data_IF_064685539269
#
_entry.id   IF_064685539269
#
_cell.length_a   1.000
_cell.length_b   1.000
_cell.length_c   1.000
_cell.angle_alpha   90.00
_cell.angle_beta   90.00
_cell.angle_gamma   90.00
#
_symmetry.space_group_name_H-M   'P 1'
#
loop_
_entity.id
_entity.type
_entity.pdbx_description
1 polymer ?
#
# COMPACT_ATOMS: atom_id res chain seq x y z
N UNK A 1 54.10 14.79 -84.42
CA UNK A 1 54.52 15.40 -83.04
C UNK A 1 53.73 15.43 -82.39
N UNK A 2 53.99 14.57 -81.06
CA UNK A 2 53.79 14.42 -79.84
C UNK A 2 52.64 14.89 -79.34
N UNK A 3 52.06 13.54 -79.56
CA UNK A 3 51.32 12.86 -78.08
C UNK A 3 52.23 12.33 -77.25
N UNK A 4 52.61 13.03 -76.29
CA UNK A 4 53.08 11.79 -75.10
C UNK A 4 53.57 13.15 -73.78
N UNK A 5 53.31 12.56 -72.42
CA UNK A 5 54.10 12.95 -71.33
C UNK A 5 54.26 14.17 -70.90
N UNK A 6 53.84 14.87 -69.33
CA UNK A 6 54.07 13.81 -68.45
C UNK A 6 53.88 15.01 -67.45
N UNK A 7 53.43 14.87 -65.86
CA UNK A 7 53.90 15.17 -64.25
C UNK A 7 54.89 17.17 -64.17
N UNK A 8 54.33 17.16 -63.23
CA UNK A 8 54.53 18.02 -62.25
C UNK A 8 54.67 19.48 -62.12
N UNK A 9 53.78 19.88 -61.73
CA UNK A 9 53.63 20.78 -60.68
C UNK A 9 52.39 21.40 -60.01
N UNK A 10 51.92 20.85 -58.96
CA UNK A 10 51.00 21.55 -57.80
C UNK A 10 49.71 21.85 -58.12
N UNK A 11 49.09 20.62 -57.54
CA UNK A 11 48.21 19.60 -56.01
C UNK A 11 49.74 20.19 -54.73
N UNK A 12 48.36 21.49 -54.65
CA UNK A 12 48.17 21.58 -52.76
C UNK A 12 46.58 22.28 -53.04
N UNK A 13 45.90 22.18 -52.24
CA UNK A 13 44.76 22.86 -51.82
C UNK A 13 43.47 21.90 -52.70
N UNK A 14 42.70 20.75 -52.36
CA UNK A 14 41.91 20.69 -51.52
C UNK A 14 41.64 18.89 -51.32
N UNK A 15 42.17 19.50 -49.66
CA UNK A 15 42.06 18.56 -48.34
C UNK A 15 40.32 17.80 -48.69
N UNK A 16 39.62 16.94 -49.45
CA UNK A 16 38.49 16.54 -48.61
C UNK A 16 38.77 16.00 -47.69
N UNK A 17 39.14 16.33 -46.64
CA UNK A 17 38.58 15.70 -45.37
C UNK A 17 37.19 14.97 -45.35
N UNK A 18 36.80 14.27 -45.85
CA UNK A 18 35.89 13.43 -45.34
C UNK A 18 36.41 12.66 -44.20
N UNK A 19 36.27 13.10 -43.51
CA UNK A 19 36.03 12.42 -41.55
C UNK A 19 34.88 11.55 -41.91
N UNK A 20 34.80 10.50 -42.50
CA UNK A 20 33.96 9.17 -41.76
C UNK A 20 34.51 9.67 -40.16
N UNK A 21 33.76 10.26 -39.67
CA UNK A 21 32.94 10.34 -38.49
C UNK A 21 32.54 8.58 -38.69
N UNK A 22 33.23 7.95 -38.37
CA UNK A 22 33.73 6.57 -37.50
C UNK A 22 33.44 7.26 -35.93
N UNK A 23 32.14 7.26 -35.82
CA UNK A 23 31.81 7.54 -34.06
C UNK A 23 31.97 5.87 -33.66
N UNK A 24 33.48 6.06 -32.89
CA UNK A 24 33.56 4.74 -32.15
C UNK A 24 31.82 3.90 -31.55
N UNK A 25 31.63 3.25 -32.21
CA UNK A 25 30.17 2.13 -31.53
C UNK A 25 31.07 2.21 -30.07
N UNK A 26 30.52 2.87 -29.52
CA UNK A 26 31.00 2.59 -27.66
C UNK A 26 30.23 1.36 -27.88
N UNK A 27 31.35 0.71 -26.80
CA UNK A 27 31.37 -0.83 -26.23
C UNK A 27 29.38 -0.72 -25.48
N UNK A 28 29.03 -2.17 -26.43
CA UNK A 28 27.09 -1.64 -25.76
C UNK A 28 27.21 -2.24 -24.24
N UNK A 29 26.62 -1.67 -23.71
CA UNK A 29 26.32 -2.04 -22.42
C UNK A 29 25.86 -3.57 -22.03
N UNK A 30 25.15 -4.27 -23.47
CA UNK A 30 24.84 -5.73 -23.84
C UNK A 30 25.87 -6.84 -23.88
N UNK A 31 26.91 -5.82 -24.24
CA UNK A 31 28.02 -6.92 -24.92
C UNK A 31 28.51 -7.46 -23.06
N UNK A 32 28.58 -6.67 -22.15
CA UNK A 32 29.00 -6.98 -20.79
C UNK A 32 28.08 -8.19 -20.28
N UNK A 33 26.76 -7.68 -20.35
CA UNK A 33 25.86 -7.80 -19.68
C UNK A 33 24.28 -8.57 -20.96
N UNK A 34 24.44 -9.35 -21.54
CA UNK A 34 23.44 -9.75 -22.76
C UNK A 34 22.21 -10.64 -22.11
N UNK A 35 22.29 -10.81 -20.91
CA UNK A 35 20.42 -10.28 -20.13
C UNK A 35 19.82 -9.13 -20.51
N UNK A 36 20.61 -8.37 -20.19
CA UNK A 36 19.90 -6.96 -20.96
C UNK A 36 19.04 -7.00 -22.38
N UNK A 37 19.73 -7.55 -22.97
CA UNK A 37 18.47 -7.49 -24.48
C UNK A 37 17.36 -7.48 -24.15
N UNK A 38 17.14 -8.76 -23.43
CA UNK A 38 15.67 -9.25 -23.01
C UNK A 38 14.48 -7.18 -22.67
N UNK A 39 15.34 -6.41 -22.02
CA UNK A 39 14.54 -4.93 -22.20
C UNK A 39 14.33 -4.47 -23.76
N UNK A 40 15.05 -4.71 -24.55
CA UNK A 40 14.76 -4.16 -25.97
C UNK A 40 13.90 -4.54 -26.87
N UNK A 41 12.96 -5.66 -26.09
CA UNK A 41 11.53 -5.67 -26.65
C UNK A 41 10.64 -4.72 -26.12
N UNK A 42 10.90 -3.66 -25.22
CA UNK A 42 10.16 -2.74 -24.49
C UNK A 42 10.55 -1.31 -24.77
N UNK A 43 11.72 -1.07 -24.97
CA UNK A 43 12.88 0.16 -24.80
C UNK A 43 13.78 0.00 -25.42
N UNK A 44 14.45 1.15 -26.16
CA UNK A 44 16.35 1.06 -26.82
C UNK A 44 17.38 1.01 -25.78
N UNK A 45 18.25 0.21 -26.21
CA UNK A 45 19.29 0.66 -25.35
C UNK A 45 19.75 2.25 -24.64
N UNK A 46 19.36 3.25 -25.55
CA UNK A 46 19.53 4.69 -24.97
C UNK A 46 18.69 5.00 -24.04
N UNK A 47 17.35 4.05 -23.53
CA UNK A 47 16.44 4.30 -23.00
C UNK A 47 16.73 3.67 -21.43
N UNK A 48 17.90 2.38 -21.60
CA UNK A 48 18.13 1.67 -20.03
C UNK A 48 18.08 2.93 -19.38
N UNK A 49 17.78 3.27 -17.86
CA UNK A 49 18.19 3.62 -16.65
C UNK A 49 18.60 2.79 -15.29
N UNK A 50 18.96 4.09 -14.78
CA UNK A 50 19.62 3.49 -13.67
C UNK A 50 18.74 2.18 -12.43
N UNK A 51 17.40 3.16 -12.54
CA UNK A 51 16.36 1.99 -12.29
C UNK A 51 16.45 0.75 -13.21
N UNK A 52 16.24 0.58 -14.24
CA UNK A 52 16.66 -0.55 -14.82
C UNK A 52 17.73 -1.92 -14.35
N UNK A 53 18.59 -0.81 -14.39
CA UNK A 53 19.92 -1.61 -13.39
C UNK A 53 19.41 -2.12 -12.12
N UNK A 54 19.32 -1.28 -11.62
CA UNK A 54 18.65 -1.18 -10.34
C UNK A 54 18.22 -3.11 -9.89
N UNK A 55 17.00 -2.82 -10.82
CA UNK A 55 16.18 -4.00 -10.52
C UNK A 55 16.82 -5.30 -11.25
N UNK A 56 17.85 -5.12 -12.33
CA UNK A 56 18.56 -6.25 -12.99
C UNK A 56 19.49 -6.76 -12.19
N UNK A 57 20.60 -5.55 -11.34
CA UNK A 57 21.18 -6.89 -9.91
C UNK A 57 20.39 -7.31 -9.56
N UNK A 58 19.17 -6.53 -8.78
CA UNK A 58 18.26 -7.23 -7.91
C UNK A 58 17.89 -8.92 -7.93
N UNK A 59 17.41 -8.42 -9.30
CA UNK A 59 17.42 -10.11 -10.26
C UNK A 59 18.09 -11.49 -10.04
N UNK A 60 19.83 -10.74 -10.17
CA UNK A 60 20.87 -11.59 -10.68
C UNK A 60 20.98 -11.83 -9.13
N UNK A 61 21.48 -11.17 -8.19
CA UNK A 61 21.66 -11.53 -6.89
C UNK A 61 20.19 -12.66 -6.25
N UNK A 62 19.18 -12.15 -6.40
CA UNK A 62 17.97 -13.38 -5.78
C UNK A 62 18.00 -14.32 -6.88
N UNK A 63 18.51 -14.68 -7.77
CA UNK A 63 18.83 -15.98 -9.08
C UNK A 63 19.81 -16.58 -9.11
N UNK A 64 21.00 -15.93 -7.98
CA UNK A 64 22.19 -16.78 -7.38
C UNK A 64 21.95 -17.39 -5.93
N UNK A 65 21.39 -16.43 -4.76
CA UNK A 65 21.17 -17.39 -3.87
C UNK A 65 20.07 -17.97 -3.84
N UNK A 66 18.87 -18.13 -4.66
CA UNK A 66 18.15 -18.82 -4.41
C UNK A 66 18.04 -19.80 -5.48
N UNK A 67 19.13 -19.68 -6.58
CA UNK A 67 19.60 -21.15 -7.13
C UNK A 67 17.95 -20.98 -7.95
N UNK A 68 17.53 -19.94 -8.72
CA UNK A 68 16.40 -20.12 -9.86
C UNK A 68 16.95 -19.52 -11.50
N UNK A 69 15.95 -19.76 -12.22
CA UNK A 69 16.41 -19.32 -13.82
C UNK A 69 15.15 -18.44 -13.99
N UNK A 70 15.51 -17.42 -15.19
CA UNK A 70 14.72 -16.91 -15.75
C UNK A 70 13.28 -17.43 -16.66
N UNK A 71 11.93 -17.03 -15.58
CA UNK A 71 10.42 -17.80 -16.02
C UNK A 71 10.75 -19.03 -15.29
N UNK A 72 11.16 -19.15 -14.15
CA UNK A 72 10.72 -20.26 -13.41
C UNK A 72 9.30 -19.80 -12.50
N UNK A 73 8.41 -20.42 -12.81
CA UNK A 73 6.76 -20.37 -11.83
C UNK A 73 6.60 -20.34 -10.63
N UNK A 74 7.84 -21.21 -9.47
CA UNK A 74 8.15 -21.33 -8.32
C UNK A 74 8.39 -20.27 -7.56
N UNK A 75 8.61 -18.90 -8.42
CA UNK A 75 9.57 -18.00 -7.52
C UNK A 75 8.28 -16.73 -7.95
N UNK A 76 8.07 -16.27 -6.55
CA UNK A 76 7.74 -14.59 -6.69
C UNK A 76 8.20 -13.67 -6.43
N UNK A 77 7.93 -12.62 -7.59
CA UNK A 77 8.50 -11.22 -6.78
C UNK A 77 7.14 -10.50 -6.08
N UNK A 78 7.97 -9.71 -4.98
CA UNK A 78 7.32 -8.95 -4.55
C UNK A 78 7.67 -7.85 -4.10
N UNK A 79 7.30 -5.96 -4.78
CA UNK A 79 7.67 -5.03 -4.64
C UNK A 79 7.15 -3.89 -4.21
N UNK A 80 7.62 -2.70 -3.84
CA UNK A 80 6.87 -1.52 -3.94
C UNK A 80 7.57 -0.34 -5.37
N UNK A 81 8.36 -0.90 -6.30
CA UNK A 81 8.43 -0.25 -7.03
C UNK A 81 7.48 -0.08 -8.14
N UNK A 82 7.05 1.30 -8.72
CA UNK A 82 6.16 1.91 -8.85
C UNK A 82 5.43 3.00 -8.25
N UNK A 83 5.46 2.56 -7.33
CA UNK A 83 4.91 3.60 -5.27
C UNK A 83 5.85 4.73 -5.45
N UNK A 84 7.29 3.94 -5.02
CA UNK A 84 7.98 4.70 -4.26
C UNK A 84 8.58 5.55 -5.74
N UNK A 85 8.69 7.03 -5.14
CA UNK A 85 9.26 8.05 -5.69
C UNK A 85 11.20 8.72 -5.00
N UNK A 86 11.86 8.31 -5.70
CA UNK A 86 13.27 8.28 -4.97
C UNK A 86 13.29 9.89 -5.07
N UNK A 87 13.44 11.05 -3.83
CA UNK A 87 13.79 12.16 -3.43
C UNK A 87 12.76 13.20 -4.36
N UNK A 88 11.01 12.42 -3.85
CA UNK A 88 10.37 13.27 -4.95
C UNK A 88 10.56 13.40 -6.43
N UNK A 89 11.55 12.95 -7.03
CA UNK A 89 11.70 13.15 -8.56
C UNK A 89 11.89 12.28 -9.53
N UNK A 90 12.34 10.76 -8.91
CA UNK A 90 12.52 9.98 -9.61
C UNK A 90 11.81 8.71 -9.53
N UNK A 91 10.37 8.74 -10.24
CA UNK A 91 9.76 7.28 -10.33
C UNK A 91 10.69 6.05 -10.36
N UNK A 92 9.84 5.18 -9.75
CA UNK A 92 10.70 3.58 -9.73
C UNK A 92 9.91 2.86 -11.13
N UNK A 93 9.10 3.35 -11.49
CA UNK A 93 8.35 2.33 -12.32
C UNK A 93 9.60 1.64 -13.41
N UNK A 94 10.15 2.31 -13.99
CA UNK A 94 11.55 1.02 -14.61
C UNK A 94 11.71 -0.07 -14.24
N UNK A 95 11.71 -0.50 -12.73
CA UNK A 95 12.34 -0.99 -11.97
C UNK A 95 11.29 -2.57 -12.51
N UNK A 96 10.06 -1.88 -12.63
CA UNK A 96 8.81 -3.39 -12.93
C UNK A 96 9.33 -4.06 -14.47
N UNK A 97 10.05 -3.53 -15.29
CA UNK A 97 10.02 -3.96 -16.76
C UNK A 97 11.57 -4.64 -16.29
N UNK A 98 12.45 -3.92 -16.04
CA UNK A 98 13.40 -5.26 -15.46
C UNK A 98 13.56 -6.49 -14.80
N UNK A 99 12.48 -6.25 -13.22
CA UNK A 99 11.78 -7.06 -12.79
C UNK A 99 11.13 -8.32 -13.85
N UNK A 100 9.88 -7.89 -14.71
CA UNK A 100 9.29 -8.81 -15.02
C UNK A 100 10.08 -9.74 -16.15
N UNK A 101 11.28 -8.64 -16.80
CA UNK A 101 11.88 -8.93 -18.25
C UNK A 101 13.17 -9.99 -18.13
N UNK A 102 13.75 -9.74 -16.96
CA UNK A 102 15.06 -10.44 -16.45
C UNK A 102 14.70 -11.90 -15.71
N UNK A 103 13.73 -11.31 -14.76
CA UNK A 103 13.51 -12.80 -14.04
C UNK A 103 12.29 -13.46 -14.27
N UNK A 104 11.60 -13.26 -15.81
CA UNK A 104 10.01 -13.78 -16.00
C UNK A 104 9.15 -13.85 -15.45
N UNK A 105 9.29 -13.22 -14.06
CA UNK A 105 8.13 -13.14 -13.30
C UNK A 105 6.72 -11.96 -13.72
N UNK A 106 5.81 -12.01 -14.12
CA UNK A 106 4.51 -10.83 -14.31
C UNK A 106 3.35 -11.46 -13.68
N UNK A 107 2.82 -9.93 -13.70
CA UNK A 107 0.94 -9.95 -13.26
C UNK A 107 0.13 -11.10 -13.66
N UNK A 108 0.82 -11.14 -14.91
CA UNK A 108 -0.37 -12.25 -16.00
C UNK A 108 -0.10 -13.63 -15.48
N UNK A 109 0.94 -14.24 -15.20
CA UNK A 109 1.02 -15.56 -14.23
C UNK A 109 1.41 -15.33 -12.62
N UNK A 110 0.92 -14.39 -12.26
CA UNK A 110 0.54 -14.26 -10.83
C UNK A 110 1.55 -14.52 -10.03
N UNK A 111 2.65 -14.33 -10.42
CA UNK A 111 4.05 -14.13 -9.60
C UNK A 111 4.57 -12.64 -9.71
N UNK A 112 4.56 -11.87 -9.97
CA UNK A 112 4.71 -10.27 -9.79
C UNK A 112 4.00 -9.20 -9.41
N UNK A 113 3.60 -8.93 -7.91
CA UNK A 113 2.83 -8.38 -6.54
C UNK A 113 3.36 -6.99 -6.73
N UNK A 114 3.52 -6.01 -7.36
CA UNK A 114 3.33 -4.78 -6.90
C UNK A 114 2.52 -4.24 -5.83
N UNK A 115 2.88 -4.02 -4.27
CA UNK A 115 2.38 -3.36 -3.41
C UNK A 115 2.70 -2.29 -3.67
N UNK A 116 1.38 -1.21 -2.92
CA UNK A 116 1.04 0.32 -3.21
C UNK A 116 2.14 0.47 -1.59
N UNK A 117 2.23 1.49 -1.57
CA UNK A 117 3.36 2.04 -0.57
C UNK A 117 3.21 3.78 -0.93
N UNK A 118 3.41 4.54 0.37
CA UNK A 118 3.85 5.41 0.43
C UNK A 118 4.54 6.03 -0.18
N UNK A 119 4.22 7.04 -1.45
CA UNK A 119 6.39 7.12 -2.38
C UNK A 119 7.75 7.70 -1.70
N UNK A 120 7.64 7.82 -0.56
CA UNK A 120 8.72 8.68 -0.37
C UNK A 120 9.30 7.23 0.63
N UNK A 121 8.96 6.42 0.63
CA UNK A 121 9.74 4.91 0.98
C UNK A 121 10.73 4.64 0.05
N UNK A 122 11.86 3.98 0.66
CA UNK A 122 12.96 3.48 -0.05
C UNK A 122 12.56 2.55 -1.08
N UNK A 123 12.50 2.22 -2.69
CA UNK A 123 12.97 1.01 -3.16
C UNK A 123 12.95 -0.38 -2.65
N UNK A 124 12.49 -1.46 -2.44
CA UNK A 124 12.54 -2.52 -2.32
C UNK A 124 12.03 -3.77 -2.94
N UNK A 125 12.50 -4.78 -3.14
CA UNK A 125 12.32 -6.05 -4.11
C UNK A 125 12.24 -7.65 -3.02
N UNK A 126 11.50 -8.36 -2.89
CA UNK A 126 11.57 -9.05 -2.53
C UNK A 126 11.19 -11.00 -3.13
N UNK A 127 11.85 -12.00 -2.96
CA UNK A 127 12.42 -12.80 -4.51
C UNK A 127 11.86 -14.49 -3.27
N UNK A 128 10.51 -14.95 -3.00
CA UNK A 128 10.17 -15.93 -2.33
C UNK A 128 10.47 -17.28 -3.53
N UNK A 129 11.00 -17.90 -2.87
CA UNK A 129 10.82 -19.70 -3.89
C UNK A 129 9.96 -20.49 -3.25
N UNK A 130 9.44 -20.97 -3.90
CA UNK A 130 8.37 -22.15 -2.92
C UNK A 130 8.96 -23.27 -3.53
N UNK A 131 8.60 -24.13 -2.19
CA UNK A 131 9.16 -25.33 -1.92
C UNK A 131 9.84 -25.25 -0.95
N UNK A 132 11.38 -23.87 -1.14
CA UNK A 132 12.03 -24.05 0.23
C UNK A 132 11.60 -22.94 0.87
N UNK A 133 10.87 -21.94 0.59
CA UNK A 133 10.35 -21.19 1.91
C UNK A 133 11.38 -20.10 1.39
N UNK A 134 12.06 -19.85 0.89
CA UNK A 134 13.47 -18.92 1.28
C UNK A 134 13.15 -17.49 0.62
N UNK A 135 13.12 -16.98 1.10
CA UNK A 135 13.07 -15.34 0.75
C UNK A 135 14.10 -14.28 0.38
N UNK A 136 14.54 -13.82 -0.58
CA UNK A 136 16.28 -12.73 -1.12
C UNK A 136 14.89 -11.47 -1.18
N UNK A 137 15.26 -10.75 0.51
CA UNK A 137 14.76 -9.28 0.54
C UNK A 137 16.03 -8.02 -0.05
N UNK A 138 15.86 -7.32 -0.86
CA UNK A 138 16.60 -6.43 -1.09
C UNK A 138 16.24 -5.09 -1.58
N UNK A 139 16.41 -3.70 -0.08
CA UNK A 139 16.33 -2.41 -0.63
C UNK A 139 17.36 -1.67 -0.97
N UNK A 140 16.83 -0.82 -2.21
CA UNK A 140 18.15 0.10 -2.49
C UNK A 140 18.45 1.40 -1.57
N UNK A 141 19.55 1.93 -1.73
CA UNK A 141 20.54 3.09 -1.04
C UNK A 141 19.62 4.18 -1.93
N UNK A 142 18.68 5.02 -1.24
CA UNK A 142 18.13 6.17 -2.24
C UNK A 142 18.93 7.03 -2.17
N UNK A 143 19.90 7.15 -1.64
CA UNK A 143 20.70 8.18 -2.14
C UNK A 143 21.69 8.27 -2.93
N UNK A 144 22.41 6.55 -3.24
CA UNK A 144 23.22 6.40 -4.20
C UNK A 144 22.46 6.52 -5.42
N UNK A 145 20.84 5.89 -5.77
CA UNK A 145 20.60 5.97 -6.73
C UNK A 145 19.92 6.91 -7.80
N UNK A 146 19.40 8.23 -6.19
CA UNK A 146 19.30 9.54 -6.76
C UNK A 146 20.27 10.43 -7.35
N UNK A 147 21.49 9.94 -6.69
CA UNK A 147 22.97 10.70 -7.34
C UNK A 147 23.23 10.10 -8.51
N UNK A 148 23.21 8.85 -8.79
CA UNK A 148 23.23 7.93 -10.59
C UNK A 148 22.04 8.62 -10.82
N UNK A 149 21.17 8.84 -11.03
CA UNK A 149 19.92 9.65 -11.76
C UNK A 149 19.58 10.80 -12.03
N UNK A 150 20.22 11.77 -11.12
CA UNK A 150 20.44 13.13 -11.88
C UNK A 150 22.01 13.27 -12.42
N UNK A 151 22.74 11.92 -12.40
CA UNK A 151 24.03 11.93 -13.29
C UNK A 151 23.82 11.52 -14.34
N UNK A 152 22.78 10.38 -14.52
CA UNK A 152 22.28 9.98 -16.21
C UNK A 152 21.19 10.90 -16.73
N UNK A 153 20.61 11.85 -16.14
CA UNK A 153 19.54 12.38 -16.55
C UNK A 153 20.27 14.09 -17.41
N UNK A 154 21.57 14.21 -16.75
CA UNK A 154 22.55 15.03 -16.93
C UNK A 154 23.43 15.07 -18.32
N UNK A 155 23.79 13.99 -18.43
CA UNK A 155 24.90 13.28 -18.93
C UNK A 155 24.88 13.32 -20.32
N UNK A 156 25.73 13.77 -21.71
CA UNK A 156 25.57 13.58 -23.00
C UNK A 156 26.18 12.04 -23.07
N UNK A 157 27.12 11.50 -22.22
CA UNK A 157 27.43 9.89 -22.17
C UNK A 157 26.78 9.15 -21.58
N UNK A 158 25.67 8.76 -21.80
CA UNK A 158 24.91 7.80 -20.39
C UNK A 158 25.30 6.22 -20.46
N UNK A 159 26.03 6.02 -21.21
CA UNK A 159 26.90 4.85 -21.10
C UNK A 159 27.80 4.64 -20.51
N UNK A 160 28.66 5.80 -20.24
CA UNK A 160 29.47 5.83 -19.02
C UNK A 160 28.99 5.81 -17.60
N UNK A 161 28.08 6.14 -17.33
CA UNK A 161 26.89 6.66 -16.49
C UNK A 161 26.80 5.45 -15.97
N UNK A 162 26.07 4.58 -17.02
CA UNK A 162 25.41 3.02 -16.26
C UNK A 162 26.55 1.95 -16.22
N UNK A 163 27.52 2.10 -16.87
CA UNK A 163 28.91 0.80 -16.81
C UNK A 163 29.77 1.09 -15.05
N UNK A 164 29.26 2.51 -14.47
CA UNK A 164 29.77 2.85 -13.84
C UNK A 164 28.96 2.21 -12.26
N UNK A 165 27.64 2.59 -12.91
CA UNK A 165 26.22 2.15 -11.75
C UNK A 165 26.29 0.66 -11.99
N UNK A 166 26.65 -0.27 -12.73
CA UNK A 166 26.83 -1.46 -12.95
C UNK A 166 27.94 -2.10 -12.31
N UNK A 167 29.11 -1.16 -12.04
CA UNK A 167 30.14 -1.25 -11.16
C UNK A 167 30.70 -1.27 -9.99
N UNK A 168 29.31 -0.56 -9.36
CA UNK A 168 29.33 -0.19 -7.72
C UNK A 168 28.99 -1.38 -7.05
N UNK A 169 29.85 -1.69 -5.80
CA UNK A 169 29.88 -2.81 -5.21
C UNK A 169 28.53 -3.10 -4.70
N UNK A 170 27.39 -4.04 -4.10
CA UNK A 170 26.24 -4.83 -3.89
C UNK A 170 26.19 -3.67 -2.69
N UNK A 171 26.99 -3.41 -1.52
CA UNK A 171 26.76 -3.06 -0.18
C UNK A 171 27.01 -1.39 -0.26
N UNK A 172 27.43 -1.16 -1.97
CA UNK A 172 27.20 0.20 -1.74
C UNK A 172 25.58 0.97 -2.30
N UNK A 173 25.42 -0.14 -3.46
CA UNK A 173 24.43 0.15 -3.97
C UNK A 173 22.91 -0.30 -3.57
N UNK A 174 22.92 -1.15 -2.21
CA UNK A 174 21.85 -1.65 -1.39
C UNK A 174 22.26 -1.56 0.03
N UNK A 175 21.22 -0.70 0.35
CA UNK A 175 21.14 -0.71 2.09
C UNK A 175 21.00 -1.58 2.31
N UNK A 176 20.25 -2.69 2.18
CA UNK A 176 19.65 -4.23 2.72
C UNK A 176 19.95 -4.98 1.63
N UNK A 177 20.24 -6.30 2.28
CA UNK A 177 20.54 -7.75 1.31
C UNK A 177 20.45 -8.79 2.40
N UNK A 178 18.77 -9.59 2.67
CA UNK A 178 19.17 -10.20 3.79
C UNK A 178 18.25 -11.61 2.98
N UNK A 179 18.48 -12.64 3.05
CA UNK A 179 18.12 -14.15 3.20
C UNK A 179 17.28 -14.73 4.11
N UNK A 180 15.96 -14.62 4.59
CA UNK A 180 15.30 -15.86 5.12
C UNK A 180 14.61 -16.68 4.66
N UNK A 181 14.41 -17.55 5.86
CA UNK A 181 13.10 -18.59 5.34
C UNK A 181 12.09 -18.19 5.95
N UNK A 182 10.83 -17.72 4.55
CA UNK A 182 9.42 -17.28 5.26
C UNK A 182 8.14 -18.38 4.79
N UNK A 183 8.94 -19.72 4.36
CA UNK A 183 7.90 -20.73 4.42
C UNK A 183 7.15 -20.43 5.22
N UNK A 184 5.32 -20.59 4.87
CA UNK A 184 4.21 -20.46 5.98
C UNK A 184 4.32 -22.13 7.16
N UNK A 185 5.00 -23.27 7.07
CA UNK A 185 5.35 -24.25 7.32
C UNK A 185 6.54 -24.02 8.91
N UNK A 186 7.36 -22.90 8.10
CA UNK A 186 8.44 -23.03 8.95
C UNK A 186 8.15 -21.74 10.00
N UNK A 187 7.40 -21.01 9.46
CA UNK A 187 7.08 -19.77 10.34
C UNK A 187 6.00 -20.32 11.83
N UNK A 188 5.38 -20.85 11.32
CA UNK A 188 4.19 -21.43 12.27
C UNK A 188 4.66 -22.68 12.91
N UNK A 189 5.88 -23.63 12.49
CA UNK A 189 6.65 -24.29 13.87
C UNK A 189 7.85 -23.64 14.58
N UNK A 190 8.21 -22.72 14.04
CA UNK A 190 9.51 -21.74 14.54
C UNK A 190 8.97 -20.17 14.76
N UNK A 191 8.06 -20.08 15.58
CA UNK A 191 7.43 -18.55 15.43
C UNK A 191 8.12 -17.78 16.76
N UNK A 192 8.85 -17.81 17.87
CA UNK A 192 9.82 -17.22 18.26
C UNK A 192 11.08 -17.02 17.67
N UNK A 193 11.65 -17.59 17.14
CA UNK A 193 12.49 -17.32 16.11
C UNK A 193 12.54 -16.60 15.16
N UNK A 194 11.71 -16.19 14.23
CA UNK A 194 10.72 -15.60 13.28
C UNK A 194 10.56 -14.31 13.89
N UNK A 195 10.01 -14.22 15.10
CA UNK A 195 9.61 -12.89 16.13
C UNK A 195 10.98 -12.25 16.35
N UNK A 196 12.00 -12.59 16.66
CA UNK A 196 13.38 -12.18 16.78
C UNK A 196 13.92 -11.32 15.28
N UNK A 197 13.18 -11.85 13.89
CA UNK A 197 13.79 -11.92 12.65
C UNK A 197 13.14 -10.60 12.47
N UNK A 198 11.29 -10.39 13.02
CA UNK A 198 10.26 -9.13 12.49
C UNK A 198 10.76 -8.06 13.78
N UNK A 199 11.35 -8.71 14.83
CA UNK A 199 11.47 -7.21 15.68
C UNK A 199 12.94 -6.59 15.82
N UNK A 200 13.80 -7.26 14.98
CA UNK A 200 15.20 -6.63 14.02
C UNK A 200 15.05 -6.24 12.35
N UNK A 201 13.85 -5.93 12.60
CA UNK A 201 13.40 -5.40 11.21
C UNK A 201 14.26 -5.91 9.77
N UNK A 202 14.41 -7.65 9.70
CA UNK A 202 15.40 -7.87 8.59
C UNK A 202 15.36 -7.51 7.18
N UNK A 203 13.61 -7.27 7.05
CA UNK A 203 12.88 -6.91 5.89
C UNK A 203 12.69 -5.26 6.02
N UNK A 204 13.58 -4.69 7.03
CA UNK A 204 13.26 -3.06 6.67
C UNK A 204 11.75 -2.71 7.20
N UNK A 205 11.26 -3.50 8.07
CA UNK A 205 10.04 -3.64 8.01
C UNK A 205 8.85 -3.99 7.38
N UNK A 206 8.77 -4.90 6.13
CA UNK A 206 8.03 -5.21 5.35
C UNK A 206 7.79 -6.74 5.39
N UNK A 207 8.25 -7.48 7.09
CA UNK A 207 8.08 -8.56 6.93
C UNK A 207 6.70 -9.30 7.19
N UNK A 208 5.40 -9.04 7.85
CA UNK A 208 4.41 -8.87 7.89
C UNK A 208 4.07 -8.72 6.26
N UNK A 209 4.21 -8.32 5.41
CA UNK A 209 3.79 -7.86 4.29
C UNK A 209 4.19 -8.98 3.04
N UNK A 210 5.41 -9.32 3.69
CA UNK A 210 6.41 -9.95 2.37
C UNK A 210 5.90 -11.71 2.55
N UNK A 211 5.37 -11.98 4.35
CA UNK A 211 5.54 -13.28 4.21
C UNK A 211 3.63 -13.77 3.99
N UNK A 212 3.20 -12.90 4.48
CA UNK A 212 1.69 -13.00 4.36
C UNK A 212 1.17 -13.22 2.72
N UNK A 213 2.37 -12.24 1.89
CA UNK A 213 1.44 -12.61 0.75
C UNK A 213 2.49 -13.69 0.20
N UNK A 214 3.39 -14.46 0.58
CA UNK A 214 4.40 -15.69 -0.25
C UNK A 214 3.39 -16.46 0.12
N UNK A 215 3.20 -16.70 1.65
CA UNK A 215 2.34 -17.84 2.42
C UNK A 215 0.82 -18.06 1.36
N UNK A 216 0.30 -17.25 1.43
CA UNK A 216 -1.07 -17.45 0.87
C UNK A 216 -0.78 -17.62 -1.03
N UNK A 217 0.05 -16.76 -1.46
CA UNK A 217 0.79 -17.19 -2.87
C UNK A 217 0.85 -18.66 -3.56
N UNK A 218 2.10 -18.88 -1.82
CA UNK A 218 2.31 -20.84 -2.48
C UNK A 218 1.43 -21.43 -2.33
N UNK A 219 0.02 -21.30 -1.02
CA UNK A 219 -1.01 -22.09 -0.86
C UNK A 219 -1.68 -22.07 -2.28
N UNK A 220 -2.19 -20.75 -2.75
CA UNK A 220 -3.17 -20.74 -3.82
C UNK A 220 -3.78 -19.54 -3.84
N UNK A 221 -3.16 -18.05 -4.43
CA UNK A 221 -4.06 -16.89 -3.94
C UNK A 221 -4.43 -16.64 -4.75
N UNK A 222 -5.81 -16.35 -5.06
CA UNK A 222 -7.24 -16.12 -6.25
C UNK A 222 -6.97 -15.10 -6.60
N UNK A 223 -7.63 -14.58 -7.69
CA UNK A 223 -6.59 -12.97 -8.35
C UNK A 223 -7.59 -11.91 -7.95
N UNK A 224 -8.91 -12.02 -7.05
CA UNK A 224 -9.14 -11.08 -6.22
C UNK A 224 -8.48 -10.77 -5.40
N UNK A 225 -8.58 -11.55 -4.65
CA UNK A 225 -7.48 -11.40 -3.53
C UNK A 225 -5.75 -10.85 -3.46
N UNK A 226 -5.01 -11.49 -4.86
CA UNK A 226 -4.06 -11.03 -5.29
C UNK A 226 -4.49 -9.01 -5.67
N UNK A 227 -5.21 -8.92 -6.29
CA UNK A 227 -5.82 -7.07 -6.20
C UNK A 227 -5.97 -6.76 -5.32
N UNK A 228 -6.07 -7.23 -4.59
CA UNK A 228 -6.93 -6.28 -3.28
C UNK A 228 -5.71 -6.39 -2.61
N UNK A 229 -4.37 -7.26 -2.14
CA UNK A 229 -2.89 -7.34 -1.45
C UNK A 229 -1.92 -6.17 -2.28
N UNK A 230 -2.41 -6.10 -3.40
CA UNK A 230 -1.64 -5.34 -4.53
C UNK A 230 -1.78 -3.98 -3.97
N UNK A 231 -3.51 -3.14 -3.32
CA UNK A 231 -3.48 -2.25 -3.14
C UNK A 231 -3.74 -2.29 -1.42
N UNK A 232 -3.55 -3.03 -0.76
CA UNK A 232 -3.78 -3.25 0.87
C UNK A 232 -2.14 -3.50 0.97
N UNK A 233 -1.35 -3.89 0.79
CA UNK A 233 0.24 -3.62 0.65
C UNK A 233 0.21 -4.96 1.76
N UNK A 234 -0.13 -5.94 2.08
CA UNK A 234 -0.15 -7.08 2.47
C UNK A 234 -1.48 -8.28 2.71
N UNK A 235 -1.35 -9.07 3.28
CA UNK A 235 -3.11 -10.24 3.53
C UNK A 235 -2.77 -10.08 5.08
N UNK A 236 -3.91 -10.33 5.29
CA UNK A 236 -4.61 -10.84 6.76
C UNK A 236 -6.07 -10.95 6.92
N UNK A 237 -6.49 -11.72 7.78
CA UNK A 237 -8.08 -12.15 7.57
C UNK A 237 -8.57 -10.49 7.78
N UNK A 238 -8.87 -9.63 8.15
CA UNK A 238 -9.66 -8.56 7.85
C UNK A 238 -9.47 -8.59 6.01
N UNK A 239 -8.53 -8.77 5.05
CA UNK A 239 -8.61 -8.60 3.98
C UNK A 239 -8.85 -9.69 2.79
N UNK A 240 -8.90 -11.00 3.53
CA UNK A 240 -9.21 -12.17 3.00
C UNK A 240 -11.16 -11.98 3.43
N UNK A 241 -11.50 -11.94 4.63
CA UNK A 241 -12.95 -11.43 4.95
C UNK A 241 -13.55 -10.30 3.63
N UNK A 242 -12.58 -9.90 3.29
CA UNK A 242 -13.86 -8.80 2.24
C UNK A 242 -13.94 -9.15 1.10
N UNK A 243 -12.50 -10.39 0.61
CA UNK A 243 -13.17 -11.83 -0.73
C UNK A 243 -14.32 -12.24 -0.68
N UNK A 244 -14.02 -12.92 0.95
CA UNK A 244 -14.94 -13.79 1.03
C UNK A 244 -16.32 -12.83 0.55
N UNK A 245 -16.55 -12.20 1.21
CA UNK A 245 -18.11 -11.18 1.36
C UNK A 245 -18.16 -10.27 0.33
N UNK A 246 -17.09 -10.48 -0.85
CA UNK A 246 -17.51 -10.16 -2.30
C UNK A 246 -18.10 -11.37 -2.91
N UNK A 247 -17.58 -12.98 -2.63
CA UNK A 247 -18.32 -13.73 -3.01
C UNK A 247 -19.45 -14.13 -2.40
N UNK A 248 -19.76 -13.61 -1.60
CA UNK A 248 -21.24 -13.94 -0.97
C UNK A 248 -22.16 -12.56 -1.60
N UNK A 249 -22.09 -11.28 -2.04
CA UNK A 249 -22.80 -10.86 -2.55
C UNK A 249 -22.67 -10.90 -3.87
N UNK A 250 -21.55 -11.40 -5.01
CA UNK A 250 -21.83 -11.53 -6.36
C UNK A 250 -22.63 -12.68 -6.28
N UNK A 251 -22.89 -13.95 -4.92
CA UNK A 251 -23.55 -15.35 -5.02
C UNK A 251 -25.25 -14.53 -4.90
N UNK A 252 -25.44 -13.86 -3.79
CA UNK A 252 -26.40 -13.15 -3.16
C UNK A 252 -27.31 -12.04 -3.70
N UNK A 253 -26.33 -10.93 -4.30
CA UNK A 253 -27.02 -9.65 -4.87
C UNK A 253 -26.03 -9.69 -5.82
N UNK A 254 -26.04 -10.44 -6.78
CA UNK A 254 -25.45 -9.90 -7.98
C UNK A 254 -25.54 -8.91 -8.48
N UNK A 255 -24.71 -8.28 -9.22
CA UNK A 255 -24.91 -7.23 -10.59
C UNK A 255 -25.45 -7.84 -11.88
N UNK A 256 -26.07 -7.44 -12.30
CA UNK A 256 -27.34 -7.91 -13.35
C UNK A 256 -27.25 -7.49 -14.62
N UNK A 257 -26.54 -6.00 -14.61
CA UNK A 257 -26.87 -5.05 -15.73
C UNK A 257 -25.74 -4.23 -15.47
N UNK A 258 -24.85 -3.57 -16.65
CA UNK A 258 -24.10 -2.84 -16.39
C UNK A 258 -24.04 -1.55 -16.00
N UNK A 259 -25.35 -0.84 -16.26
CA UNK A 259 -26.02 0.00 -15.21
C UNK A 259 -25.95 0.07 -13.96
N UNK A 260 -25.99 -1.02 -12.85
CA UNK A 260 -25.78 -1.43 -11.51
C UNK A 260 -23.98 -1.22 -11.07
N UNK A 261 -23.82 -0.83 -9.66
CA UNK A 261 -22.82 -1.26 -9.42
C UNK A 261 -22.90 -1.20 -7.22
N UNK A 262 -21.94 -1.52 -6.91
CA UNK A 262 -22.03 -1.54 -5.83
C UNK A 262 -21.54 0.19 -5.15
N UNK A 263 -22.37 -0.05 -3.60
CA UNK A 263 -22.08 0.91 -3.23
C UNK A 263 -22.09 0.68 -1.67
N UNK A 264 -20.86 1.02 -0.85
CA UNK A 264 -20.22 0.31 0.48
C UNK A 264 -20.56 1.66 1.22
N UNK A 265 -21.19 0.92 2.32
CA UNK A 265 -20.94 1.44 3.56
C UNK A 265 -20.15 1.14 4.48
N UNK A 266 -18.96 1.37 4.75
CA UNK A 266 -17.69 0.78 5.63
C UNK A 266 -18.04 0.98 7.17
N UNK A 267 -18.91 0.53 7.43
CA UNK A 267 -19.02 1.15 8.99
C UNK A 267 -19.62 -0.43 10.17
N UNK A 268 -18.59 -0.24 10.67
CA UNK A 268 -17.04 0.02 10.85
C UNK A 268 -16.11 -0.19 9.50
N UNK A 269 -15.30 0.54 9.25
CA UNK A 269 -14.08 0.07 8.40
C UNK A 269 -13.51 -0.92 8.91
N UNK A 270 -12.72 -1.60 8.37
CA UNK A 270 -11.39 -2.55 8.60
C UNK A 270 -10.91 -2.78 6.83
N UNK A 271 -10.13 -3.97 6.59
CA UNK A 271 -9.13 -3.91 5.86
C UNK A 271 -10.10 -4.40 5.08
N UNK A 272 -11.35 -5.46 4.75
CA UNK A 272 -12.08 -5.78 4.29
C UNK A 272 -12.71 -4.51 2.67
N UNK A 273 -12.17 -3.49 3.11
CA UNK A 273 -12.87 -2.10 2.81
C UNK A 273 -11.90 -2.08 1.41
N UNK A 274 -10.38 -2.36 1.41
CA UNK A 274 -9.50 -2.06 0.53
C UNK A 274 -9.93 -3.34 -0.74
N UNK A 275 -10.29 -4.22 -0.39
CA UNK A 275 -10.83 -5.25 -1.17
C UNK A 275 -12.07 -4.98 -2.15
N UNK A 276 -13.02 -4.17 -1.54
CA UNK A 276 -14.11 -3.40 -2.68
C UNK A 276 -14.04 -2.20 -3.35
N UNK A 277 -12.55 -1.92 -3.20
CA UNK A 277 -11.90 -0.10 -3.73
C UNK A 277 -11.04 -1.30 -5.36
N UNK A 278 -10.37 -2.40 -4.79
CA UNK A 278 -9.25 -3.01 -5.40
C UNK A 278 -10.98 -4.01 -6.53
N UNK A 279 -11.35 -4.56 -6.08
CA UNK A 279 -12.11 -5.17 -7.17
C UNK A 279 -13.36 -5.13 -7.73
N UNK A 280 -14.08 -4.03 -6.94
CA UNK A 280 -15.60 -3.68 -7.55
C UNK A 280 -15.32 -1.82 -7.89
N UNK A 281 -13.94 -1.51 -7.91
CA UNK A 281 -13.64 -0.35 -8.30
C UNK A 281 -15.00 0.94 -7.14
N UNK A 282 -15.19 0.25 -6.11
CA UNK A 282 -15.81 0.80 -4.90
C UNK A 282 -14.98 1.73 -4.08
N UNK A 283 -14.61 3.28 -4.70
CA UNK A 283 -13.46 4.02 -4.00
C UNK A 283 -14.25 5.26 -3.14
N UNK A 284 -13.85 5.89 -2.61
CA UNK A 284 -14.46 7.24 -1.78
C UNK A 284 -14.34 7.93 -2.67
N UNK A 285 -13.29 8.43 -3.42
CA UNK A 285 -13.38 9.48 -4.55
C UNK A 285 -14.58 9.28 -5.49
N UNK A 286 -14.91 7.93 -6.16
CA UNK A 286 -16.24 7.59 -7.10
C UNK A 286 -17.42 7.77 -6.72
N UNK A 287 -17.26 8.27 -4.22
CA UNK A 287 -18.53 8.11 -4.27
C UNK A 287 -19.23 7.37 -4.06
N UNK A 288 -18.32 5.64 -4.14
CA UNK A 288 -19.23 4.21 -4.34
C UNK A 288 -18.81 3.70 -3.42
N UNK A 289 -18.26 4.52 -2.06
CA UNK A 289 -17.67 4.10 -0.50
C UNK A 289 -17.98 5.25 0.42
N UNK A 290 -18.84 4.93 1.39
CA UNK A 290 -18.63 5.83 2.36
C UNK A 290 -17.70 5.21 3.96
N UNK A 291 -17.01 5.67 4.35
CA UNK A 291 -16.36 5.01 5.74
C UNK A 291 -16.87 6.07 7.52
N UNK A 292 -17.02 5.29 7.84
CA UNK A 292 -17.70 5.80 8.89
C UNK A 292 -17.44 4.90 10.32
N UNK A 293 -16.72 5.45 11.51
CA UNK A 293 -15.91 4.82 12.25
C UNK A 293 -17.12 4.50 13.56
N UNK A 294 -17.82 3.74 14.12
CA UNK A 294 -18.55 3.74 15.16
C UNK A 294 -17.54 3.55 16.89
N UNK A 295 -18.57 3.82 17.41
CA UNK A 295 -18.02 4.40 19.32
C UNK A 295 -17.87 3.03 19.70
N UNK A 296 -17.60 2.15 20.84
CA UNK A 296 -17.20 1.33 21.31
C UNK A 296 -18.65 1.22 22.02
N UNK A 297 -19.58 1.93 22.13
CA UNK A 297 -21.13 2.10 22.59
C UNK A 297 -21.97 1.58 21.81
N UNK A 298 -21.77 2.43 20.76
CA UNK A 298 -22.28 2.12 19.07
C UNK A 298 -22.21 0.70 18.53
N UNK A 299 -20.97 0.42 18.66
CA UNK A 299 -20.62 -0.80 18.38
C UNK A 299 -21.34 -2.39 19.27
N UNK A 300 -21.44 -2.21 20.64
CA UNK A 300 -21.87 -3.05 20.96
C UNK A 300 -23.87 -3.10 20.88
N UNK A 301 -24.67 -1.69 20.48
CA UNK A 301 -25.84 -2.11 20.17
C UNK A 301 -26.27 -2.48 18.96
N UNK A 302 -25.18 -2.95 18.04
CA UNK A 302 -25.41 -3.82 16.75
C UNK A 302 -25.31 -5.56 16.83
N UNK A 303 -25.69 -6.10 16.28
CA UNK A 303 -25.56 -7.53 16.24
C UNK A 303 -23.78 -7.78 16.01
N UNK A 304 -23.52 -8.85 16.95
CA UNK A 304 -22.30 -9.49 16.98
C UNK A 304 -21.74 -9.33 15.59
N UNK A 305 -20.51 -8.81 15.22
CA UNK A 305 -19.54 -8.85 14.16
C UNK A 305 -20.34 -8.57 13.01
N UNK A 306 -20.96 -7.56 12.93
CA UNK A 306 -21.77 -6.38 11.72
C UNK A 306 -20.12 -5.94 11.10
N UNK A 307 -20.79 -6.27 9.55
CA UNK A 307 -19.68 -6.17 8.07
C UNK A 307 -19.48 -4.47 7.57
N UNK A 308 -20.69 -4.14 7.47
CA UNK A 308 -21.83 -2.89 6.53
C UNK A 308 -22.82 -2.97 6.21
N UNK A 309 -23.10 -2.19 5.43
CA UNK A 309 -24.06 -2.07 4.35
C UNK A 309 -23.87 -2.42 3.06
N UNK A 310 -23.77 -2.71 2.03
CA UNK A 310 -24.22 -2.64 0.93
C UNK A 310 -25.06 -2.90 -0.09
N UNK A 311 -24.76 -1.80 -0.78
CA UNK A 311 -25.96 -1.70 -1.73
C UNK A 311 -25.54 -1.65 -3.26
N UNK A 312 -26.80 -2.85 -3.85
CA UNK A 312 -26.41 -2.64 -5.29
C UNK A 312 -27.37 -1.84 -6.26
N UNK A 313 -26.60 -0.38 -6.29
CA UNK A 313 -27.32 0.49 -6.89
C UNK A 313 -27.44 0.57 -8.06
N UNK A 314 -28.95 0.89 -8.70
CA UNK A 314 -29.40 0.89 -10.23
C UNK A 314 -29.44 2.82 -10.46
N UNK A 315 -28.28 2.75 -11.65
CA UNK A 315 -28.46 4.23 -12.18
C UNK A 315 -29.66 4.76 -13.10
N UNK A 316 -30.03 3.43 -13.52
CA UNK A 316 -31.58 4.01 -14.80
C UNK A 316 -32.39 4.02 -13.70
N UNK A 317 -32.69 3.37 -12.90
CA UNK A 317 -34.19 3.38 -12.04
C UNK A 317 -34.11 3.89 -11.23
N UNK A 318 -32.78 4.71 -10.52
CA UNK A 318 -32.25 5.92 -9.48
C UNK A 318 -32.69 4.87 -8.42
N UNK A 319 -32.90 3.65 -7.77
CA UNK A 319 -32.82 2.94 -6.70
C UNK A 319 -31.79 1.82 -6.42
N UNK A 320 -32.25 1.19 -5.45
CA UNK A 320 -30.96 0.30 -4.93
C UNK A 320 -31.30 -0.71 -3.76
N UNK A 321 -31.06 -2.28 -4.05
CA UNK A 321 -31.41 -3.41 -2.92
C UNK A 321 -30.32 -3.19 -2.47
N UNK A 322 -30.10 -3.39 -0.61
CA UNK A 322 -29.39 -3.32 0.22
C UNK A 322 -29.63 -4.46 1.29
N UNK A 323 -27.94 -4.84 1.45
CA UNK A 323 -27.93 -5.76 2.66
C UNK A 323 -27.18 -5.31 3.82
N UNK A 324 -27.41 -5.35 4.92
CA UNK A 324 -26.49 -5.62 5.69
C UNK A 324 -25.67 -6.99 6.23
N UNK A 325 -24.50 -6.96 6.34
CA UNK A 325 -24.21 -8.04 6.53
C UNK A 325 -23.20 -8.31 8.02
N UNK A 326 -22.54 -9.59 7.98
CA UNK A 326 -21.72 -9.71 9.11
C UNK A 326 -20.36 -10.59 8.72
N UNK A 327 -19.26 -10.35 9.64
CA UNK A 327 -18.29 -11.32 9.42
C UNK A 327 -18.24 -12.86 10.70
N UNK A 328 -18.45 -13.63 10.95
CA UNK A 328 -18.34 -14.72 11.67
C UNK A 328 -16.83 -15.00 12.46
N UNK A 329 -16.13 -14.07 13.38
CA UNK A 329 -15.08 -13.90 13.92
C UNK A 329 -14.77 -14.92 14.62
N UNK A 330 -16.13 -15.23 15.05
CA UNK A 330 -15.62 -16.22 16.39
C UNK A 330 -15.83 -17.86 15.39
N UNK A 331 -15.87 -17.52 14.53
CA UNK A 331 -16.18 -18.92 13.70
C UNK A 331 -14.73 -19.26 12.83
N UNK A 332 -14.48 -17.82 12.14
CA UNK A 332 -12.97 -18.10 11.92
C UNK A 332 -11.86 -18.49 12.68
N UNK A 333 -12.29 -17.83 14.52
CA UNK A 333 -11.41 -18.10 15.42
C UNK A 333 -11.09 -19.97 16.19
N UNK A 334 -12.00 -20.17 15.58
CA UNK A 334 -12.27 -21.63 16.37
C UNK A 334 -12.06 -22.59 15.05
N UNK A 335 -12.67 -22.12 13.95
CA UNK A 335 -12.19 -23.30 12.74
C UNK A 335 -10.20 -23.10 12.83
N UNK A 336 -10.09 -21.78 13.12
CA UNK A 336 -7.92 -21.88 12.53
C UNK A 336 -7.65 -22.26 13.90
N UNK A 337 -8.17 -22.62 15.17
CA UNK A 337 -7.52 -23.04 16.56
C UNK A 337 -7.04 -21.68 17.23
N UNK A 338 -7.15 -20.49 17.02
CA UNK A 338 -6.00 -19.47 17.85
C UNK A 338 -7.68 -18.74 18.73
N UNK A 339 -6.73 -18.02 19.56
CA UNK A 339 -7.91 -16.67 20.43
C UNK A 339 -7.57 -15.66 19.80
N UNK A 340 -8.88 -15.27 19.82
CA UNK A 340 -9.08 -13.87 19.47
C UNK A 340 -8.02 -12.42 20.28
N UNK A 341 -8.15 -13.22 21.43
CA UNK A 341 -7.08 -12.38 22.42
C UNK A 341 -5.58 -12.05 21.26
N UNK A 342 -5.13 -12.87 20.66
CA UNK A 342 -3.78 -12.90 20.05
C UNK A 342 -3.94 -11.91 19.34
N UNK A 343 -4.57 -11.48 18.76
CA UNK A 343 -4.63 -10.38 17.42
C UNK A 343 -4.02 -9.18 17.92
N UNK A 344 -4.15 -9.09 19.24
CA UNK A 344 -3.64 -7.61 19.78
C UNK A 344 -2.39 -8.16 20.71
N UNK A 345 -1.93 -9.56 21.01
CA UNK A 345 -0.55 -9.89 21.62
C UNK A 345 0.97 -9.05 20.63
N UNK A 346 0.63 -7.79 20.32
CA UNK A 346 1.92 -7.24 19.44
C UNK A 346 3.06 -7.22 20.25
N UNK A 347 2.75 -7.74 21.72
CA UNK A 347 3.98 -8.15 22.36
C UNK A 347 5.16 -9.37 22.10
N UNK A 348 4.47 -10.15 22.01
CA UNK A 348 4.33 -11.86 21.18
C UNK A 348 4.49 -12.20 19.75
N UNK A 349 5.01 -13.30 19.42
CA UNK A 349 4.79 -13.69 18.20
C UNK A 349 3.20 -14.26 17.49
N UNK A 350 2.31 -14.18 19.07
CA UNK A 350 1.38 -14.46 18.70
C UNK A 350 0.57 -13.62 17.62
N UNK A 351 0.17 -12.07 17.96
CA UNK A 351 -0.50 -11.30 16.63
C UNK A 351 0.24 -11.61 15.37
N UNK A 352 1.10 -11.55 15.05
CA UNK A 352 1.43 -12.20 13.42
C UNK A 352 0.83 -13.55 13.26
N UNK A 353 1.48 -14.94 14.06
CA UNK A 353 1.51 -16.00 14.12
C UNK A 353 -0.58 -16.31 13.93
N UNK A 354 -1.21 -15.61 15.03
CA UNK A 354 -2.68 -15.55 14.86
C UNK A 354 -3.55 -15.32 13.24
N UNK A 355 -2.78 -14.18 12.52
CA UNK A 355 -3.26 -13.70 11.31
C UNK A 355 -2.77 -14.35 10.07
N UNK A 356 -1.50 -14.79 10.05
CA UNK A 356 -1.00 -16.01 8.96
C UNK A 356 -2.09 -17.46 9.11
N UNK A 357 -1.74 -18.12 10.17
CA UNK A 357 -3.06 -19.43 10.60
C UNK A 357 -4.04 -18.97 9.95
N UNK A 358 -5.01 -18.13 10.38
CA UNK A 358 -5.96 -17.58 9.50
C UNK A 358 -6.10 -17.48 8.39
N UNK A 359 -5.21 -16.53 7.57
CA UNK A 359 -5.14 -16.42 6.29
C UNK A 359 -4.92 -17.46 5.84
N UNK A 360 -4.07 -18.80 6.17
CA UNK A 360 -4.40 -19.72 5.41
C UNK A 360 -5.50 -20.86 5.51
N UNK A 361 -6.24 -20.86 6.60
CA UNK A 361 -7.93 -21.57 6.68
C UNK A 361 -8.29 -21.18 6.02
N UNK A 362 -8.79 -19.50 5.99
CA UNK A 362 -9.65 -18.95 5.20
C UNK A 362 -9.64 -18.43 3.97
N UNK A 363 -8.28 -18.48 3.40
CA UNK A 363 -8.30 -19.22 1.97
C UNK A 363 -8.64 -20.46 1.72
N UNK A 364 -9.43 -21.37 2.29
CA UNK A 364 -9.39 -22.71 1.98
C UNK A 364 -11.09 -22.85 2.35
N UNK A 365 -11.65 -21.85 2.76
CA UNK A 365 -13.21 -20.96 2.61
C UNK A 365 -13.90 -20.21 1.89
N UNK A 366 -13.14 -19.99 0.72
CA UNK A 366 -13.35 -19.21 -0.26
C UNK A 366 -13.71 -20.14 -1.57
N UNK A 367 -14.96 -19.87 -1.89
CA UNK A 367 -16.34 -20.59 -2.27
C UNK A 367 -17.26 -20.83 -1.75
N UNK A 368 -16.96 -21.42 -0.38
CA UNK A 368 -17.97 -21.48 0.44
C UNK A 368 -18.33 -20.23 1.30
N UNK A 369 -18.73 -18.57 0.84
CA UNK A 369 -18.96 -17.81 1.71
C UNK A 369 -19.75 -17.73 3.11
N UNK A 370 -20.88 -18.69 3.10
CA UNK A 370 -22.18 -18.69 3.93
C UNK A 370 -21.67 -19.15 4.92
N UNK A 371 -20.32 -20.16 5.08
CA UNK A 371 -19.97 -20.60 6.40
C UNK A 371 -19.36 -19.62 7.72
N UNK A 372 -19.09 -18.52 6.04
CA UNK A 372 -18.66 -16.82 7.87
C UNK A 372 -19.14 -15.43 7.58
N UNK A 373 -20.19 -15.40 6.37
CA UNK A 373 -21.22 -14.25 6.18
C UNK A 373 -22.37 -14.77 6.76
N UNK A 374 -23.34 -13.59 7.30
CA UNK A 374 -24.85 -13.69 6.81
C UNK A 374 -25.38 -12.09 6.45
N UNK A 375 -26.74 -12.24 6.83
CA UNK A 375 -27.68 -11.19 6.02
C UNK A 375 -28.33 -10.87 7.38
N UNK A 376 -28.13 -9.63 7.94
CA UNK A 376 -28.76 -9.05 9.04
C UNK A 376 -30.20 -8.99 8.97
N UNK A 377 -30.45 -7.91 7.90
CA UNK A 377 -31.26 -7.19 6.91
C UNK A 377 -30.87 -6.88 5.73
N UNK A 378 -32.48 -6.78 5.26
CA UNK A 378 -32.59 -6.69 3.93
C UNK A 378 -33.27 -5.57 3.61
N UNK A 379 -33.29 -4.44 3.03
CA UNK A 379 -33.89 -3.03 2.17
C UNK A 379 -33.89 -2.86 1.03
N UNK A 380 -34.50 -2.34 0.50
CA UNK A 380 -34.89 -1.23 -0.65
C UNK A 380 -34.28 -0.09 0.10
N UNK A 381 -33.73 0.88 -1.24
CA UNK A 381 -33.51 2.47 -1.34
C UNK A 381 -34.43 2.63 -2.35
N UNK A 382 -35.26 3.51 -2.35
CA UNK A 382 -36.26 4.05 -3.64
C UNK A 382 -35.92 5.65 -3.90
N UNK A 383 -34.78 6.06 -3.62
CA UNK A 383 -34.78 7.02 -3.80
C UNK A 383 -32.88 7.46 -4.14
N UNK A 384 -32.44 8.03 -5.06
CA UNK A 384 -30.44 8.75 -4.67
C UNK A 384 -31.08 9.89 -3.20
N UNK A 385 -32.04 10.29 -2.87
CA UNK A 385 -32.13 11.02 -2.04
C UNK A 385 -32.06 10.24 -0.17
N UNK A 386 -32.93 8.89 -0.23
CA UNK A 386 -33.00 7.80 0.59
C UNK A 386 -30.94 7.53 0.83
N UNK A 387 -30.74 7.09 -0.31
CA UNK A 387 -29.50 6.87 -0.35
C UNK A 387 -28.31 7.97 0.39
N UNK A 388 -28.55 8.60 -0.04
CA UNK A 388 -28.22 10.04 0.34
C UNK A 388 -27.98 10.54 2.00
N UNK A 389 -29.54 10.18 2.42
CA UNK A 389 -29.34 10.33 3.26
C UNK A 389 -28.66 9.61 4.36
N UNK A 390 -28.32 7.85 4.26
CA UNK A 390 -27.70 6.97 5.14
C UNK A 390 -26.25 7.44 4.86
N UNK A 391 -25.57 8.34 3.82
CA UNK A 391 -24.38 8.42 4.26
C UNK A 391 -23.79 9.96 4.65
N UNK A 392 -24.50 10.87 4.76
CA UNK A 392 -24.35 12.19 5.06
C UNK A 392 -23.55 11.98 6.36
N UNK A 393 -22.67 13.09 6.69
CA UNK A 393 -21.94 13.47 7.50
C UNK A 393 -22.79 13.47 8.83
N UNK A 394 -22.12 12.54 10.04
CA UNK A 394 -23.10 12.78 11.12
C UNK A 394 -24.44 12.07 11.56
N UNK A 395 -24.54 11.31 10.05
CA UNK A 395 -25.61 10.06 10.11
C UNK A 395 -24.98 8.73 10.69
N UNK A 396 -25.99 8.43 11.25
CA UNK A 396 -25.55 6.94 11.80
C UNK A 396 -26.38 5.67 10.74
N UNK A 397 -26.02 5.41 9.69
CA UNK A 397 -26.84 4.43 9.21
C UNK A 397 -27.76 3.55 9.42
N UNK A 398 -27.11 2.42 10.76
CA UNK A 398 -27.64 1.65 11.55
C UNK A 398 -29.16 2.68 12.44
N UNK A 399 -29.01 3.63 12.56
CA UNK A 399 -30.10 4.29 13.50
C UNK A 399 -31.19 4.58 12.69
N UNK A 400 -30.71 4.92 11.13
CA UNK A 400 -31.68 5.12 10.08
C UNK A 400 -32.45 4.17 9.51
N UNK A 401 -31.95 3.38 9.38
CA UNK A 401 -32.63 1.59 9.18
C UNK A 401 -33.33 1.45 10.38
N UNK A 402 -32.73 1.80 11.69
CA UNK A 402 -33.87 0.99 12.91
C UNK A 402 -33.09 0.04 13.17
N UNK A 403 -31.88 -0.68 12.75
CA UNK A 403 -31.35 -1.49 13.28
C UNK A 403 -30.17 -1.17 14.85
N UNK A 404 -30.07 0.05 14.85
CA UNK A 404 -29.56 1.08 16.49
C UNK A 404 -30.65 1.75 16.44
N UNK A 405 -31.00 1.83 18.04
CA UNK A 405 -31.51 3.43 18.59
C UNK A 405 -30.90 4.69 18.46
N UNK A 406 -31.87 5.43 18.66
CA UNK A 406 -31.29 6.74 18.11
C UNK A 406 -30.92 7.24 19.76
N UNK A 407 -29.52 7.85 19.65
CA UNK A 407 -28.91 8.13 20.68
C UNK A 407 -30.00 9.01 21.65
N UNK A 408 -29.64 8.48 23.06
CA UNK A 408 -30.78 9.90 24.11
C UNK A 408 -30.46 10.98 23.79
N UNK A 409 -31.48 11.96 23.88
CA UNK A 409 -31.20 13.20 24.01
C UNK A 409 -30.36 13.69 25.58
N UNK A 410 -29.55 13.66 25.56
CA UNK A 410 -28.53 14.38 26.62
C UNK A 410 -29.06 16.24 27.03
N UNK A 411 -30.06 16.15 27.61
CA UNK A 411 -30.29 17.67 28.00
C UNK A 411 -29.11 17.96 29.11
N UNK A 412 -28.36 18.42 28.30
CA UNK A 412 -27.67 19.25 29.51
C UNK A 412 -28.51 20.59 29.90
N UNK A 413 -28.64 20.51 30.89
CA UNK A 413 -28.88 21.67 31.90
C UNK A 413 -28.04 22.66 32.39
N UNK A 414 -27.06 23.21 31.23
CA UNK A 414 -26.36 24.41 31.67
C UNK A 414 -26.88 25.40 32.85
N UNK A 415 -26.58 24.94 34.02
CA UNK A 415 -26.43 25.85 35.08
C UNK A 415 -25.49 26.92 34.79
N UNK A 416 -25.95 28.07 34.04
CA UNK A 416 -25.25 28.99 34.37
C UNK A 416 -25.23 29.53 35.50
N UNK A 417 -24.12 29.82 36.42
CA UNK A 417 -24.13 30.25 37.43
C UNK A 417 -24.54 31.66 37.23
N UNK A 418 -25.79 32.73 37.93
CA UNK A 418 -25.66 33.79 37.73
C UNK A 418 -24.88 34.47 38.92
N UNK A 419 -23.63 34.51 38.75
CA UNK A 419 -23.01 36.15 39.77
C UNK A 419 -23.53 36.82 40.36
N UNK A 420 -24.41 36.55 41.99
CA UNK A 420 -25.00 37.33 42.51
C UNK A 420 -24.64 39.04 42.33
N UNK A 421 -25.74 39.64 42.20
CA UNK A 421 -25.53 41.15 41.79
C UNK A 421 -24.13 41.88 43.14
N UNK A 422 -24.86 41.65 44.35
CA UNK A 422 -24.07 41.60 45.34
C UNK A 422 -22.04 41.35 45.13
N UNK A 423 -21.94 40.86 44.56
CA UNK A 423 -20.21 40.60 44.20
C UNK A 423 -19.57 41.58 43.37
N UNK A 424 -20.47 42.34 42.75
CA UNK A 424 -20.12 43.30 41.93
C UNK A 424 -20.20 44.43 42.52
N UNK A 425 -20.95 44.77 43.79
CA UNK A 425 -20.65 45.77 44.66
C UNK A 425 -20.15 45.86 45.63
N UNK A 426 -19.51 44.60 46.19
CA UNK A 426 -18.14 43.70 46.72
C UNK A 426 -17.14 44.39 45.99
N UNK A 427 -16.59 44.30 44.87
CA UNK A 427 -15.48 44.55 43.94
C UNK A 427 -15.62 45.70 43.67
N UNK A 428 -16.84 46.88 43.51
CA UNK A 428 -16.71 47.67 43.37
C UNK A 428 -16.06 48.43 44.97
N UNK A 429 -16.82 48.26 45.99
CA UNK A 429 -16.39 48.81 47.22
C UNK A 429 -14.71 48.66 47.46
N UNK A 430 -14.36 47.46 46.91
CA UNK A 430 -12.90 46.79 47.34
C UNK A 430 -12.10 48.21 46.07
N UNK A 431 -12.80 48.38 44.96
CA UNK A 431 -11.60 49.07 43.97
C UNK A 431 -11.89 50.61 45.00
N UNK A 432 -12.86 51.13 45.38
CA UNK A 432 -12.72 52.59 46.18
C UNK A 432 -11.74 52.81 47.27
N UNK A 433 -12.04 51.15 48.27
CA UNK A 433 -11.11 51.49 49.05
C UNK A 433 -9.50 51.29 48.90
N UNK A 434 -9.25 50.62 47.88
CA UNK A 434 -8.27 50.57 47.01
C UNK A 434 -7.80 52.24 46.75
N UNK A 435 -8.09 52.47 45.93
CA UNK A 435 -8.06 54.33 45.65
C UNK A 435 -7.79 55.16 47.01
N UNK A 436 -8.50 55.15 47.78
CA UNK A 436 -8.44 55.44 48.88
C UNK A 436 -7.36 55.90 49.90
N UNK A 437 -6.50 54.53 50.13
CA UNK A 437 -5.69 54.19 50.31
C UNK A 437 -4.30 54.63 49.66
N UNK A 438 -4.66 54.20 48.18
CA UNK A 438 -3.63 55.07 47.78
C UNK A 438 -3.35 56.41 47.65
N UNK A 439 -4.53 56.84 47.75
CA UNK A 439 -4.42 58.84 48.00
C UNK A 439 -4.33 58.94 49.26
N UNK A 440 -4.43 58.77 50.17
CA UNK A 440 -3.95 58.63 51.48
C UNK A 440 -2.84 58.26 51.76
N UNK A 441 -1.75 57.44 51.23
CA UNK A 441 -0.38 57.04 50.60
C UNK A 441 0.45 58.22 50.50
N UNK A 442 -0.53 58.82 49.21
CA UNK A 442 0.10 59.82 48.48
C UNK A 442 0.05 61.46 48.91
N UNK A 443 -0.99 61.49 49.91
CA UNK A 443 -0.96 62.54 50.66
C UNK A 443 -0.01 62.61 51.82
N UNK A 444 0.12 61.37 52.17
CA UNK A 444 1.04 60.99 53.40
C UNK A 444 2.91 61.40 53.27
N UNK A 445 2.57 60.93 51.95
CA UNK A 445 4.22 61.16 51.10
C UNK A 445 4.65 62.56 51.04
N UNK A 446 3.50 63.17 50.49
CA UNK A 446 3.54 64.82 50.24
C UNK A 446 3.95 65.95 51.37
N UNK A 447 3.26 65.51 53.03
CA UNK A 447 3.15 66.03 53.74
C UNK A 447 4.78 65.98 54.85
N UNK A 448 5.60 65.15 54.29
CA UNK A 448 6.97 64.74 54.37
C UNK A 448 7.96 65.02 54.12
N UNK A 449 7.48 65.94 52.90
CA UNK A 449 8.87 66.53 51.90
C UNK A 449 9.21 67.93 52.45
#
# INVERSE_FOLDING_TARGET
MQLLRLCVLFAFLILFVTATSMTAVGASLMDDYPDLEYLEVLINEEEISPMHLLAYRAVNVAMERLGFQRGNIDVLVITNAGASIIMDEYPTSDCLDALALISGCCESRGNLISVNSPKWKAVWFAFYRKGSGDCVYIEANSNVLASYMEEWRAATDKGAVLEAFMNLADEELFERVAVENVGAENLLNNPEAWHERMESKVFGGNEFSIMTIAACWDKGLPYELYRAAELHNHICPGLISGTIIIEYLDKYLPIQENDQYYIILAVPPWCKDDAFQAVYDSTVGKRRMTVMMLSREQSQQLPSNVAGIYVRWDRGDGRGDAVVLTFDWDRACEQSGIERSWFKDFNTYKWWYARLKMDLDLLDKLGEPEELVSTVEEFTIESSSELTNLRIAGVNPYVNIGLMPAPEQETIEVQVEVVPTWIYAVIAILILVTILITTACIVKLRKTR
#
